data_IF_330385004334
#
_entry.id   IF_330385004334
#
_cell.length_a   1.000
_cell.length_b   1.000
_cell.length_c   1.000
_cell.angle_alpha   90.00
_cell.angle_beta   90.00
_cell.angle_gamma   90.00
#
_symmetry.space_group_name_H-M   'P 1'
#
loop_
_entity.id
_entity.type
_entity.pdbx_description
1 polymer ?
#
# COMPACT_ATOMS: atom_id res chain seq x y z
N UNK A 1 -6.24 0.82 -3.14
CA UNK A 1 -6.66 0.79 -1.40
C UNK A 1 -5.95 -0.38 -0.88
N UNK A 2 -5.51 -0.21 0.08
CA UNK A 2 -4.82 -0.90 1.56
C UNK A 2 -5.45 -0.90 2.22
N UNK A 3 -6.56 -2.14 2.81
CA UNK A 3 -7.07 -2.24 4.32
C UNK A 3 -6.11 -3.18 5.02
N UNK A 4 -5.79 -2.20 6.12
CA UNK A 4 -5.45 -2.73 7.60
C UNK A 4 -6.08 -4.06 8.42
N UNK A 5 -5.67 -5.08 9.01
CA UNK A 5 -6.28 -5.46 10.15
C UNK A 5 -7.03 -4.87 11.10
N UNK A 6 -6.82 -3.15 11.26
CA UNK A 6 -7.06 -2.65 12.59
C UNK A 6 -8.52 -1.91 11.81
N UNK A 7 -9.20 -2.18 10.75
CA UNK A 7 -10.28 -1.47 10.30
C UNK A 7 -9.64 -0.61 9.19
N UNK A 8 -8.51 -0.04 9.31
CA UNK A 8 -8.48 1.13 8.69
C UNK A 8 -8.23 0.94 7.01
N UNK A 9 -8.94 1.79 6.28
CA UNK A 9 -8.50 1.80 4.72
C UNK A 9 -7.61 3.54 4.13
N UNK A 10 -6.85 2.80 3.28
CA UNK A 10 -5.60 4.10 2.76
C UNK A 10 -6.01 3.72 1.05
N UNK A 11 -6.31 4.96 0.69
CA UNK A 11 -6.54 5.05 -0.58
C UNK A 11 -5.41 5.83 -0.86
N UNK A 12 -4.01 4.89 -2.05
CA UNK A 12 -3.17 6.09 -2.91
C UNK A 12 -2.81 6.24 -4.02
N UNK A 13 -2.59 7.33 -3.69
CA UNK A 13 -2.73 7.89 -5.69
C UNK A 13 -1.71 7.65 -5.89
N UNK A 14 -1.24 7.85 -7.58
CA UNK A 14 -0.25 7.96 -8.65
C UNK A 14 0.75 6.35 -8.43
N UNK A 15 0.43 5.46 -7.87
CA UNK A 15 1.30 4.20 -7.48
C UNK A 15 1.37 3.39 -8.65
N UNK A 16 2.39 3.11 -9.25
CA UNK A 16 2.44 2.62 -10.82
C UNK A 16 2.32 1.10 -10.81
N UNK A 17 1.89 0.74 -11.59
CA UNK A 17 1.03 -0.72 -11.78
C UNK A 17 2.59 -1.82 -11.23
N UNK A 18 4.34 -1.33 -11.33
CA UNK A 18 5.03 -2.30 -10.95
C UNK A 18 5.06 -2.70 -9.12
N UNK A 19 4.48 -1.65 -8.71
CA UNK A 19 4.57 -1.86 -6.93
C UNK A 19 3.28 -2.10 -6.83
N UNK A 20 1.79 -2.25 -7.68
CA UNK A 20 1.02 -2.90 -7.81
C UNK A 20 1.35 -5.02 -7.61
N UNK A 21 2.15 -4.58 -8.89
CA UNK A 21 2.64 -6.57 -8.52
C UNK A 21 3.51 -6.95 -7.84
N UNK A 22 4.47 -5.75 -7.08
CA UNK A 22 5.74 -6.23 -5.92
C UNK A 22 4.77 -6.78 -5.03
N UNK A 23 4.22 -5.59 -4.76
CA UNK A 23 2.83 -5.19 -3.45
C UNK A 23 2.50 -6.80 -3.95
N UNK A 24 1.37 -7.32 -4.76
CA UNK A 24 1.04 -9.01 -5.00
C UNK A 24 1.72 -10.17 -4.77
N UNK A 25 3.14 -10.04 -5.25
CA UNK A 25 3.91 -10.80 -5.49
C UNK A 25 4.78 -11.70 -4.11
N UNK A 26 5.09 -9.93 -3.08
CA UNK A 26 5.51 -10.05 -1.83
C UNK A 26 5.21 -11.01 -0.75
N UNK A 27 5.99 -11.77 -0.10
CA UNK A 27 6.03 -12.79 0.64
C UNK A 27 5.02 -11.92 2.10
N UNK A 28 5.59 -10.52 2.28
CA UNK A 28 5.01 -10.18 3.43
C UNK A 28 4.28 -8.85 2.77
N UNK A 29 3.48 -8.94 2.57
CA UNK A 29 2.56 -7.16 1.75
C UNK A 29 2.43 -6.27 3.09
N UNK A 30 2.95 -6.25 4.18
CA UNK A 30 3.14 -5.39 5.04
C UNK A 30 4.01 -4.52 5.10
N UNK A 31 5.58 -5.72 5.09
CA UNK A 31 6.88 -4.95 4.89
C UNK A 31 7.05 -4.14 3.71
N UNK A 32 6.19 -5.16 2.55
CA UNK A 32 6.84 -3.85 0.99
C UNK A 32 5.97 -3.13 0.87
N UNK A 33 4.93 -3.35 2.14
CA UNK A 33 3.86 -1.40 2.04
C UNK A 33 4.77 -0.54 2.72
N UNK A 34 5.67 -1.24 3.56
CA UNK A 34 6.49 -0.38 4.40
C UNK A 34 7.78 0.09 3.86
N UNK A 35 8.23 -0.23 3.01
CA UNK A 35 9.80 -0.14 2.22
C UNK A 35 9.64 0.72 0.94
N UNK A 36 8.10 0.15 0.11
CA UNK A 36 8.01 0.67 -0.98
C UNK A 36 6.71 1.75 -1.30
N UNK A 37 6.25 1.94 -0.45
CA UNK A 37 4.72 2.47 -0.41
C UNK A 37 4.53 3.53 0.30
N UNK A 38 4.72 3.10 1.64
CA UNK A 38 4.93 3.65 2.91
C UNK A 38 5.86 5.46 2.99
N UNK A 39 5.09 6.56 2.56
CA UNK A 39 5.95 8.22 2.77
C UNK A 39 6.42 8.03 1.01
N UNK A 40 6.12 6.92 -0.01
CA UNK A 40 6.70 7.50 -0.99
C UNK A 40 5.28 7.61 -1.62
N UNK A 41 4.38 7.91 -1.89
CA UNK A 41 2.96 8.00 -2.38
C UNK A 41 1.88 8.82 -1.36
N UNK A 42 1.25 9.94 -2.29
CA UNK A 42 0.07 10.76 -1.64
C UNK A 42 -0.54 9.60 -0.91
N UNK A 43 -1.43 9.65 0.28
CA UNK A 43 -2.27 9.13 0.80
C UNK A 43 -3.56 9.46 1.37
N UNK A 44 -4.52 8.68 1.37
CA UNK A 44 -5.85 9.69 1.72
C UNK A 44 -6.62 7.89 3.10
N UNK A 45 -6.65 8.45 4.07
CA UNK A 45 -7.36 7.67 5.00
C UNK A 45 -8.88 7.99 4.34
N UNK A 46 -9.75 6.75 4.27
CA UNK A 46 -10.61 6.45 3.82
C UNK A 46 -11.88 5.68 4.91
N UNK A 47 -11.28 5.31 5.96
CA UNK A 47 -11.75 5.09 7.14
C UNK A 47 -11.52 4.50 8.11
#
# INVERSE_FOLDING_TARGET
YIRFHSGSVYEYYDVPSSVYNGLMSASSKGTYHADFIKNRYRYRRVG
#
